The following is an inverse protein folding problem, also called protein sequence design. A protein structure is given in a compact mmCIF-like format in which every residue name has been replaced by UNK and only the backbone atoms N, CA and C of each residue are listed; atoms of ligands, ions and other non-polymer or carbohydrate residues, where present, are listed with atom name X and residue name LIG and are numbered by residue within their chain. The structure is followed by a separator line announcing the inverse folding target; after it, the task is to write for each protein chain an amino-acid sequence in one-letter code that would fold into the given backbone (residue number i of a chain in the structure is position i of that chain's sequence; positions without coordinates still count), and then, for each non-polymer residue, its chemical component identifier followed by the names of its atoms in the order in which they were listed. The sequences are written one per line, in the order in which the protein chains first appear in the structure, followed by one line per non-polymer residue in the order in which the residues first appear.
data_IF_008538786031
#
_entry.id   IF_008538786031
#
_cell.length_a   1.000
_cell.length_b   1.000
_cell.length_c   1.000
_cell.angle_alpha   90.00
_cell.angle_beta   90.00
_cell.angle_gamma   90.00
#
_symmetry.space_group_name_H-M   'P 1'
#
loop_
_entity.id
_entity.type
_entity.pdbx_description
1 polymer ?
#
# COMPACT_ATOMS: atom_id res chain seq x y z
N UNK A 1 4.20 7.37 20.47
CA UNK A 1 4.97 8.42 20.10
C UNK A 1 6.25 7.24 19.41
N UNK A 2 6.85 7.49 18.48
CA UNK A 2 7.13 8.90 17.69
C UNK A 2 8.23 7.93 16.40
N UNK A 3 7.10 8.70 15.30
CA UNK A 3 8.12 8.38 13.92
C UNK A 3 9.51 8.54 13.78
N UNK A 4 10.05 7.55 13.07
CA UNK A 4 11.14 7.21 12.54
C UNK A 4 11.89 8.35 11.64
N UNK A 5 10.77 8.95 10.93
CA UNK A 5 11.16 10.03 10.23
C UNK A 5 11.49 11.68 11.06
N UNK A 6 10.76 11.86 12.15
CA UNK A 6 10.91 12.90 13.59
C UNK A 6 12.57 12.52 14.31
N UNK A 7 12.86 11.55 13.79
CA UNK A 7 14.35 11.35 14.67
C UNK A 7 15.50 12.42 13.69
N UNK A 8 15.08 12.43 12.61
CA UNK A 8 16.23 13.28 11.84
C UNK A 8 16.87 14.44 12.36
N UNK A 9 18.06 14.33 12.49
CA UNK A 9 18.45 15.54 13.30
C UNK A 9 19.41 16.46 12.70
N UNK A 10 19.03 16.02 11.28
CA UNK A 10 19.10 16.52 10.25
C UNK A 10 20.98 16.69 9.50
N UNK A 11 21.70 16.06 9.99
CA UNK A 11 23.42 15.67 10.13
C UNK A 11 23.77 15.88 8.52
N UNK A 12 22.88 15.14 7.72
CA UNK A 12 23.45 15.18 5.91
C UNK A 12 24.24 13.41 5.67
N UNK A 13 24.55 12.72 7.11
CA UNK A 13 25.19 11.57 6.91
C UNK A 13 24.79 10.77 5.35
N UNK A 14 23.38 10.77 5.42
CA UNK A 14 22.96 10.07 4.41
C UNK A 14 23.24 9.81 2.88
N UNK A 15 23.40 11.45 2.56
CA UNK A 15 24.26 12.19 1.41
C UNK A 15 25.13 11.91 1.38
N UNK A 16 26.41 11.75 1.91
CA UNK A 16 27.59 11.77 1.77
C UNK A 16 27.65 10.45 1.55
N UNK A 17 26.99 9.53 1.90
CA UNK A 17 27.10 8.04 2.01
C UNK A 17 26.84 7.25 0.99
N UNK A 18 25.55 8.14 0.06
CA UNK A 18 25.02 7.11 -0.93
C UNK A 18 25.89 7.17 -2.41
N UNK A 19 26.26 6.09 -2.76
CA UNK A 19 27.37 5.81 -3.90
C UNK A 19 26.76 6.47 -5.26
N UNK A 20 25.47 6.45 -5.15
CA UNK A 20 24.51 6.80 -6.70
C UNK A 20 23.97 7.93 -6.40
N UNK A 21 24.44 9.21 -5.71
CA UNK A 21 23.98 10.07 -5.56
C UNK A 21 22.43 10.44 -5.32
N UNK A 22 21.67 9.48 -4.93
CA UNK A 22 20.04 9.06 -5.16
C UNK A 22 19.56 10.00 -3.76
N UNK A 23 20.19 10.21 -3.15
CA UNK A 23 19.62 11.39 -1.93
C UNK A 23 20.39 12.98 -2.13
N UNK A 24 19.49 13.38 -2.23
CA UNK A 24 19.44 15.12 -2.26
C UNK A 24 19.05 15.75 -0.65
N UNK A 25 19.77 16.39 -0.29
CA UNK A 25 19.22 17.03 0.98
C UNK A 25 20.07 18.24 1.75
N UNK A 26 19.39 19.31 1.68
CA UNK A 26 20.86 20.90 2.36
C UNK A 26 19.63 20.97 3.70
N UNK A 27 20.45 20.56 4.47
CA UNK A 27 20.10 20.63 6.46
C UNK A 27 20.24 21.79 6.84
N UNK A 28 20.41 23.11 6.10
CA UNK A 28 19.73 24.30 6.66
C UNK A 28 18.27 24.80 5.98
N UNK A 29 18.04 24.50 4.79
CA UNK A 29 16.93 25.16 4.43
C UNK A 29 15.65 23.93 4.44
N UNK A 30 16.11 22.64 4.14
CA UNK A 30 14.97 21.73 4.05
C UNK A 30 14.98 20.88 5.26
N UNK A 31 13.65 20.20 5.94
CA UNK A 31 13.10 19.96 6.34
C UNK A 31 13.48 18.56 6.60
N UNK A 32 13.88 17.34 5.47
CA UNK A 32 14.15 16.11 5.41
C UNK A 32 14.53 15.94 3.79
N UNK A 33 15.88 15.08 3.73
CA UNK A 33 16.20 13.93 2.40
C UNK A 33 15.14 13.86 1.67
N UNK A 34 15.28 13.96 0.60
CA UNK A 34 14.63 13.57 -0.55
C UNK A 34 15.80 12.72 -1.72
N UNK A 35 14.57 11.46 -1.91
CA UNK A 35 15.39 10.07 -2.41
C UNK A 35 14.61 10.02 -3.96
N UNK A 36 15.51 10.22 -5.03
CA UNK A 36 15.45 9.61 -6.18
C UNK A 36 15.48 8.26 -5.90
N UNK A 37 14.28 7.97 -6.16
CA UNK A 37 14.17 6.60 -6.31
C UNK A 37 14.88 5.25 -7.80
N UNK A 38 14.73 6.39 -8.94
CA UNK A 38 15.61 5.62 -10.18
C UNK A 38 16.97 5.50 -9.95
N UNK A 39 17.64 6.17 -8.44
CA UNK A 39 19.03 5.97 -8.62
C UNK A 39 19.36 5.26 -6.96
N UNK A 40 18.39 5.25 -6.42
CA UNK A 40 18.51 4.33 -5.35
C UNK A 40 18.56 2.82 -5.67
N UNK A 41 19.41 2.05 -5.69
CA UNK A 41 19.78 1.16 -5.85
C UNK A 41 20.09 -0.28 -4.36
N UNK A 42 18.72 0.72 -3.89
CA UNK A 42 18.29 -0.15 -2.33
C UNK A 42 19.56 -0.77 -1.43
N UNK A 43 21.17 -0.11 -1.12
CA UNK A 43 22.02 -0.46 -0.45
C UNK A 43 22.25 -0.40 0.91
N UNK A 44 21.06 0.18 1.04
CA UNK A 44 21.05 0.79 2.59
C UNK A 44 22.36 1.21 3.61
N UNK A 45 23.14 1.61 2.87
CA UNK A 45 24.36 2.63 3.43
C UNK A 45 24.05 3.70 3.77
N UNK A 46 22.84 4.68 3.47
CA UNK A 46 21.91 5.48 4.30
C UNK A 46 21.16 4.77 5.46
N UNK A 47 21.01 4.22 6.35
CA UNK A 47 20.01 3.91 6.86
C UNK A 47 21.51 3.49 8.43
N UNK A 48 22.62 2.57 7.70
CA UNK A 48 23.60 1.83 8.54
C UNK A 48 24.49 2.81 8.75
N UNK A 49 24.55 4.49 8.34
CA UNK A 49 25.42 4.97 9.41
C UNK A 49 23.95 6.18 9.60
N UNK A 50 22.91 6.07 9.82
CA UNK A 50 21.80 7.41 10.43
C UNK A 50 22.09 6.94 12.05
N UNK A 51 23.19 7.86 12.59
CA UNK A 51 22.81 8.06 14.11
C UNK A 51 22.16 8.15 14.92
N UNK A 52 20.98 8.30 14.59
CA UNK A 52 19.67 8.23 14.86
C UNK A 52 18.66 7.62 14.61
N UNK A 53 18.90 6.47 13.60
CA UNK A 53 18.14 5.67 13.03
C UNK A 53 17.03 6.07 12.17
N UNK A 54 16.84 7.01 12.27
CA UNK A 54 16.34 8.00 11.22
C UNK A 54 15.53 7.08 10.01
N UNK A 55 15.87 6.58 9.34
CA UNK A 55 15.89 5.87 8.13
C UNK A 55 15.71 4.38 8.25
N UNK A 56 14.49 3.61 8.02
CA UNK A 56 14.33 2.26 8.33
C UNK A 56 15.14 1.11 7.27
N UNK A 57 15.48 0.38 8.01
CA UNK A 57 16.40 -0.72 7.02
C UNK A 57 14.97 -1.66 6.45
N UNK A 58 14.86 -2.04 5.25
CA UNK A 58 14.35 -2.95 4.78
C UNK A 58 13.82 -4.58 5.39
N UNK A 59 14.71 -4.94 5.95
CA UNK A 59 14.78 -5.93 7.00
C UNK A 59 14.63 -6.18 8.50
N UNK A 60 14.58 -4.82 8.93
CA UNK A 60 13.36 -4.32 10.09
C UNK A 60 12.06 -3.69 9.85
N UNK A 61 12.02 -3.82 8.98
CA UNK A 61 10.20 -3.80 8.75
C UNK A 61 9.58 -5.25 8.71
N UNK A 62 8.85 -4.89 9.73
CA UNK A 62 8.39 -6.19 10.06
C UNK A 62 7.37 -6.84 8.77
N UNK A 63 7.40 -8.30 8.10
CA UNK A 63 6.85 -8.84 7.71
C UNK A 63 5.73 -8.66 7.67
N UNK A 64 5.20 -8.13 6.31
CA UNK A 64 3.28 -7.46 6.08
C UNK A 64 2.59 -8.97 6.26
N UNK A 65 1.94 -8.99 7.20
CA UNK A 65 1.35 -10.17 7.89
C UNK A 65 -0.10 -9.84 7.13
N UNK A 66 -0.47 -10.67 6.12
CA UNK A 66 -1.47 -10.60 5.19
C UNK A 66 -2.95 -11.03 6.32
N UNK A 67 -3.90 -9.86 6.04
CA UNK A 67 -4.83 -9.84 6.65
C UNK A 67 -6.08 -11.05 6.18
N UNK A 68 -6.22 -10.47 4.78
CA UNK A 68 -7.44 -11.27 4.68
C UNK A 68 -7.11 -10.92 2.70
N UNK A 69 -7.29 -11.74 1.34
CA UNK A 69 -7.98 -11.21 0.32
C UNK A 69 -9.05 -10.69 0.17
N UNK A 70 -9.57 -10.03 -0.73
CA UNK A 70 -10.83 -9.17 -0.87
C UNK A 70 -10.42 -8.16 -2.93
N UNK A 71 -11.27 -8.12 -2.93
CA UNK A 71 -11.10 -7.04 -4.62
C UNK A 71 -11.28 -5.82 -4.54
N UNK A 72 -10.60 -5.29 -5.14
CA UNK A 72 -10.46 -3.81 -5.47
C UNK A 72 -11.59 -3.35 -7.02
N UNK A 73 -12.58 -1.88 -7.01
CA UNK A 73 -12.69 -2.04 -7.73
C UNK A 73 -12.60 -0.44 -8.93
N UNK A 74 -12.39 -0.36 -9.88
CA UNK A 74 -11.96 0.32 -10.50
C UNK A 74 -13.50 1.51 -10.98
N UNK A 75 -14.16 2.10 -10.15
CA UNK A 75 -15.26 3.47 -10.43
C UNK A 75 -15.27 4.26 -12.11
N UNK A 76 -13.49 4.31 -12.36
CA UNK A 76 -13.76 5.21 -13.68
C UNK A 76 -13.67 3.82 -14.98
N UNK A 77 -13.85 2.76 -14.68
CA UNK A 77 -14.04 2.03 -15.86
C UNK A 77 -15.18 1.35 -15.53
N UNK A 78 -15.65 0.99 -14.00
CA UNK A 78 -17.19 0.40 -14.01
C UNK A 78 -18.50 0.82 -14.72
N UNK A 79 -18.92 -0.23 -15.72
CA UNK A 79 -19.77 -0.27 -16.39
C UNK A 79 -21.34 -0.10 -15.57
N UNK A 80 -21.24 -0.34 -14.86
CA UNK A 80 -22.98 -0.67 -14.32
C UNK A 80 -23.84 -2.18 -14.21
N UNK A 81 -22.79 -2.87 -15.25
CA UNK A 81 -23.42 -4.35 -15.35
C UNK A 81 -24.38 -4.87 -14.25
N UNK A 82 -23.88 -5.25 -12.87
CA UNK A 82 -24.21 -6.13 -12.03
C UNK A 82 -23.93 -7.64 -11.64
N UNK A 83 -23.39 -8.12 -13.38
CA UNK A 83 -22.76 -9.67 -13.21
C UNK A 83 -21.73 -9.70 -12.11
N UNK A 84 -21.26 -8.88 -11.20
CA UNK A 84 -20.26 -8.90 -10.16
C UNK A 84 -21.08 -9.74 -9.02
N UNK A 85 -22.24 -8.75 -8.99
CA UNK A 85 -23.44 -9.18 -7.64
C UNK A 85 -23.43 -10.40 -7.89
N UNK A 86 -24.35 -11.00 -9.20
CA UNK A 86 -24.85 -12.18 -9.90
C UNK A 86 -23.39 -13.36 -9.40
N UNK A 87 -22.23 -13.59 -9.59
CA UNK A 87 -21.07 -14.14 -9.73
C UNK A 87 -20.89 -14.16 -8.08
N UNK A 88 -21.12 -12.85 -7.62
CA UNK A 88 -20.74 -13.32 -5.66
C UNK A 88 -21.71 -14.59 -4.86
N UNK A 89 -21.16 -15.61 -4.73
CA UNK A 89 -21.59 -16.50 -4.34
C UNK A 89 -21.50 -16.93 -2.98
N UNK A 90 -21.37 -15.87 -2.29
CA UNK A 90 -21.56 -15.41 -0.75
C UNK A 90 -22.74 -14.97 -0.22
N UNK A 91 -23.43 -16.38 -0.53
CA UNK A 91 -24.71 -16.66 -0.68
C UNK A 91 -24.89 -17.44 0.61
N UNK A 92 -25.33 -17.31 1.71
CA UNK A 92 -26.43 -17.54 2.52
C UNK A 92 -27.49 -16.11 2.85
N UNK A 93 -28.58 -16.10 2.26
CA UNK A 93 -29.79 -15.53 2.47
C UNK A 93 -29.87 -14.33 2.58
N UNK A 94 -29.45 -13.57 1.15
CA UNK A 94 -29.62 -12.39 0.75
C UNK A 94 -28.40 -12.08 0.81
N UNK A 95 -26.99 -11.42 1.21
CA UNK A 95 -26.04 -10.81 2.05
C UNK A 95 -25.18 -10.87 0.65
N UNK A 96 -24.83 -10.36 -0.46
CA UNK A 96 -23.82 -10.49 -1.29
C UNK A 96 -22.64 -9.07 -1.00
N UNK A 97 -21.70 -9.87 -1.22
CA UNK A 97 -20.20 -8.97 -0.66
C UNK A 97 -19.99 -8.04 -1.57
N UNK A 98 -20.49 -8.12 -2.90
CA UNK A 98 -20.95 -7.37 -3.56
C UNK A 98 -22.07 -6.73 -4.26
N UNK A 99 -22.46 -5.14 -3.94
CA UNK A 99 -23.83 -4.82 -4.86
C UNK A 99 -23.42 -3.28 -5.34
N UNK A 100 -24.75 -3.17 -6.15
CA UNK A 100 -23.98 -1.95 -6.44
C UNK A 100 -25.22 -0.87 -5.76
N UNK A 101 -24.51 0.01 -6.33
CA UNK A 101 -25.14 1.91 -5.73
C UNK A 101 -25.11 2.77 -6.90
N UNK A 102 -25.88 3.68 -7.22
CA UNK A 102 -25.84 4.96 -8.37
C UNK A 102 -25.01 4.20 -9.27
N UNK A 103 -25.71 2.95 -9.96
CA UNK A 103 -24.55 2.69 -11.04
C UNK A 103 -23.41 2.07 -11.26
N UNK A 104 -22.58 1.83 -9.91
CA UNK A 104 -21.47 1.78 -9.73
C UNK A 104 -21.57 0.33 -8.95
N UNK A 105 -20.26 -0.68 -9.04
CA UNK A 105 -20.15 -1.58 -8.43
C UNK A 105 -19.34 -1.25 -6.54
N UNK A 106 -20.01 -1.82 -5.45
CA UNK A 106 -19.37 -1.76 -4.04
C UNK A 106 -19.28 -2.87 -3.67
N UNK A 107 -18.25 -3.19 -2.72
CA UNK A 107 -17.93 -4.56 -1.87
C UNK A 107 -18.28 -3.93 -0.46
N UNK A 108 -18.94 -4.98 0.00
CA UNK A 108 -18.93 -5.28 1.78
C UNK A 108 -17.83 -5.76 1.71
N UNK A 109 -16.26 -5.28 2.67
CA UNK A 109 -15.70 -5.98 3.10
C UNK A 109 -15.38 -6.71 4.10
N UNK A 110 -16.51 -6.93 5.07
CA UNK A 110 -16.13 -7.79 6.40
C UNK A 110 -16.65 -9.02 5.56
N UNK A 111 -17.90 -8.83 4.02
CA UNK A 111 -18.19 -10.54 3.58
C UNK A 111 -17.06 -11.02 2.28
N UNK A 112 -16.48 -10.05 1.98
CA UNK A 112 -15.24 -10.26 0.51
C UNK A 112 -14.44 -11.03 1.27
N UNK A 113 -14.53 -12.37 0.98
CA UNK A 113 -13.55 -13.53 1.04
C UNK A 113 -12.39 -13.44 0.46
N UNK A 114 -12.80 -12.20 -1.03
CA UNK A 114 -11.70 -12.59 -2.27
C UNK A 114 -11.29 -13.57 -3.11
N UNK A 115 -12.49 -14.29 -3.41
CA UNK A 115 -12.48 -15.41 -4.32
C UNK A 115 -12.20 -14.93 -5.40
N UNK A 116 -12.58 -13.83 -6.33
CA UNK A 116 -12.24 -13.53 -7.27
C UNK A 116 -13.58 -13.73 -8.30
N UNK A 117 -14.55 -14.31 -8.22
CA UNK A 117 -15.22 -14.37 -9.01
C UNK A 117 -16.30 -13.24 -9.42
N UNK A 118 -16.11 -12.23 -9.08
CA UNK A 118 -16.12 -11.03 -9.51
C UNK A 118 -15.19 -10.53 -10.49
N UNK A 119 -14.54 -10.82 -10.28
CA UNK A 119 -13.18 -10.33 -11.24
C UNK A 119 -13.17 -11.22 -12.30
N UNK A 120 -13.72 -12.43 -12.62
CA UNK A 120 -13.32 -13.09 -13.80
C UNK A 120 -14.54 -12.75 -14.39
N UNK A 121 -15.95 -12.29 -13.89
CA UNK A 121 -16.94 -12.19 -14.71
C UNK A 121 -17.13 -10.30 -15.27
N UNK A 122 -16.71 -9.76 -14.71
CA UNK A 122 -16.04 -8.02 -14.84
C UNK A 122 -15.59 -8.16 -16.74
N UNK A 123 -16.58 -7.66 -17.84
CA UNK A 123 -16.50 -7.77 -18.49
C UNK A 123 -15.39 -6.30 -19.32
N UNK A 124 -15.13 -5.66 -18.32
CA UNK A 124 -14.49 -4.07 -18.03
C UNK A 124 -13.33 -4.62 -17.79
N UNK A 125 -13.03 -5.67 -17.01
CA UNK A 125 -11.64 -5.92 -16.06
C UNK A 125 -11.23 -4.58 -15.01
N UNK A 126 -13.00 -4.55 -14.60
CA UNK A 126 -12.40 -3.15 -13.47
C UNK A 126 -12.36 -3.86 -12.09
N UNK A 127 -12.33 -5.17 -11.80
CA UNK A 127 -11.97 -5.65 -10.56
C UNK A 127 -11.13 -6.74 -10.32
N UNK A 128 -10.46 -6.15 -9.57
CA UNK A 128 -8.53 -6.96 -9.36
C UNK A 128 -8.77 -7.69 -7.94
N UNK A 129 -8.49 -9.38 -7.80
CA UNK A 129 -8.38 -9.86 -6.54
C UNK A 129 -7.03 -8.82 -5.96
N UNK A 130 -6.97 -8.80 -4.83
CA UNK A 130 -6.18 -7.42 -3.69
C UNK A 130 -5.63 -8.33 -2.83
N UNK A 131 -4.40 -8.25 -2.35
CA UNK A 131 -4.07 -8.72 -0.75
C UNK A 131 -4.19 -7.74 -0.06
N UNK A 132 -4.85 -7.99 1.07
CA UNK A 132 -5.07 -7.06 2.18
C UNK A 132 -3.84 -7.35 3.70
N UNK A 133 -2.95 -6.29 3.66
CA UNK A 133 -2.37 -6.70 4.98
C UNK A 133 -2.31 -5.73 6.02
N UNK A 134 -2.30 -6.72 6.83
CA UNK A 134 -2.40 -5.55 8.65
C UNK A 134 -1.18 -5.21 8.45
N UNK A 135 -1.56 -4.04 8.64
CA UNK A 135 -0.41 -2.49 9.09
C UNK A 135 -0.20 -2.81 10.50
N UNK A 136 0.66 -3.64 10.58
CA UNK A 136 1.22 -3.64 12.14
C UNK A 136 1.74 -2.03 12.02
N UNK A 137 2.01 -0.49 12.73
CA UNK A 137 2.07 0.52 13.08
C UNK A 137 3.83 0.36 12.55
N UNK A 138 4.45 0.27 11.92
CA UNK A 138 6.01 0.75 11.85
C UNK A 138 5.75 2.29 11.57
N UNK A 139 6.21 2.65 12.50
CA UNK A 139 6.53 4.21 12.79
C UNK A 139 6.22 4.97 12.10
N UNK A 140 4.18 5.28 11.87
CA UNK A 140 3.65 6.49 10.97
C UNK A 140 3.31 5.95 9.58
N UNK A 141 3.13 5.03 9.02
CA UNK A 141 2.76 4.83 7.41
C UNK A 141 1.51 3.91 8.18
N UNK A 142 -0.05 4.75 8.04
CA UNK A 142 -1.24 4.26 8.68
C UNK A 142 -2.43 4.34 7.90
N UNK A 143 -2.41 3.36 6.81
CA UNK A 143 -4.02 3.14 6.08
C UNK A 143 -3.80 1.73 5.49
N UNK A 144 -4.19 0.97 5.79
CA UNK A 144 -4.94 -0.75 5.40
C UNK A 144 -4.31 -0.85 3.64
N UNK A 145 -3.12 -0.96 3.76
CA UNK A 145 -2.47 -1.28 1.82
C UNK A 145 -3.03 -2.38 1.56
N UNK A 146 -3.72 -1.81 0.32
CA UNK A 146 -4.03 -2.82 -1.05
C UNK A 146 -3.07 -2.71 -1.83
N UNK A 147 -2.47 -4.12 -2.46
CA UNK A 147 -1.95 -3.95 -2.93
C UNK A 147 -2.16 -4.26 -4.63
N UNK A 148 -2.37 -3.41 -5.36
CA UNK A 148 -3.21 -3.88 -6.49
C UNK A 148 -1.66 -4.40 -7.46
N UNK A 149 -1.67 -5.35 -8.33
CA UNK A 149 -1.30 -6.36 -9.15
C UNK A 149 -1.64 -5.47 -10.73
#
# INVERSE_FOLDING_TARGET
MSKSVDLCIRCGTCVKVCPTDAIKFNPIIEKKPIVDASKCILCELCASHCPVGAIPVLNVLPARELKRWSVYINRNICIGCGLCVDACKITLKGDHAVYLKDGLAYINESKCIGCGACATTCPTDCIRVVKIYSTKRVAGYASEAVVIP
#
